data_IF_001444439414
#
_entry.id   IF_001444439414
#
_cell.length_a   1.000
_cell.length_b   1.000
_cell.length_c   1.000
_cell.angle_alpha   90.00
_cell.angle_beta   90.00
_cell.angle_gamma   90.00
#
_symmetry.space_group_name_H-M   'P 1'
#
loop_
_entity.id
_entity.type
_entity.pdbx_description
1 polymer ?
#
# COMPACT_ATOMS: atom_id res chain seq x y z
N UNK A 1 9.77 1.83 12.22
CA UNK A 1 8.02 1.95 12.42
C UNK A 1 7.66 1.63 13.47
N UNK A 2 8.21 1.47 14.31
CA UNK A 2 8.33 1.43 15.75
C UNK A 2 7.07 -0.37 15.52
N UNK A 3 5.63 -0.25 16.51
CA UNK A 3 4.55 -1.47 16.29
C UNK A 3 3.91 -0.90 15.15
N UNK A 4 3.89 -0.33 14.31
CA UNK A 4 2.98 0.33 13.26
C UNK A 4 3.31 -0.60 11.74
N UNK A 5 2.20 -1.72 11.65
CA UNK A 5 2.34 -2.54 10.88
C UNK A 5 1.10 -1.98 9.80
N UNK A 6 0.51 -1.19 9.66
CA UNK A 6 -0.42 -0.03 8.89
C UNK A 6 0.80 0.50 8.10
N UNK A 7 1.63 1.42 9.50
CA UNK A 7 2.81 2.54 8.65
C UNK A 7 3.67 1.72 7.87
N UNK A 8 4.55 0.34 8.10
CA UNK A 8 4.80 -0.51 7.17
C UNK A 8 4.68 -0.99 6.03
N UNK A 9 3.54 -1.44 6.13
CA UNK A 9 3.16 -1.84 4.85
C UNK A 9 2.52 -0.92 3.30
N UNK A 10 1.93 0.41 4.40
CA UNK A 10 1.90 1.26 3.40
C UNK A 10 2.81 2.05 3.08
N UNK A 11 4.05 2.41 3.85
CA UNK A 11 5.15 2.55 3.04
C UNK A 11 6.25 1.64 2.62
N UNK A 12 5.82 0.16 2.56
CA UNK A 12 6.19 -0.66 1.50
C UNK A 12 5.78 0.09 0.00
N UNK A 13 4.58 0.33 -0.23
CA UNK A 13 3.94 0.55 -1.61
C UNK A 13 4.70 1.91 -1.55
N UNK A 14 4.37 2.99 -1.16
CA UNK A 14 5.11 4.22 -1.37
C UNK A 14 6.46 4.44 -1.59
N UNK A 15 7.60 3.79 -1.05
CA UNK A 15 8.67 3.21 -1.42
C UNK A 15 9.35 2.63 -2.71
N UNK A 16 8.53 1.82 -2.94
CA UNK A 16 8.66 0.75 -3.92
C UNK A 16 8.91 1.54 -5.18
N UNK A 17 8.55 2.80 -5.83
CA UNK A 17 8.46 3.43 -6.54
C UNK A 17 9.09 4.65 -6.72
N UNK A 18 9.95 4.65 -5.94
CA UNK A 18 11.27 5.83 -5.39
C UNK A 18 12.95 5.60 -6.11
N UNK A 19 13.26 6.68 -6.05
CA UNK A 19 14.73 6.61 -6.67
C UNK A 19 15.93 6.17 -5.92
N UNK A 20 15.28 5.67 -4.47
CA UNK A 20 16.35 5.44 -3.47
C UNK A 20 16.30 4.11 -2.71
N UNK A 21 17.03 3.75 -2.09
CA UNK A 21 16.78 2.41 -1.17
C UNK A 21 16.64 2.69 -0.20
N UNK A 22 15.71 2.21 0.72
CA UNK A 22 15.19 2.20 2.15
C UNK A 22 14.93 1.03 2.75
N UNK A 23 15.54 1.39 4.53
CA UNK A 23 15.12 -0.73 5.04
C UNK A 23 13.87 0.19 6.29
N UNK A 24 12.68 -0.84 6.03
CA UNK A 24 11.51 -0.75 6.90
C UNK A 24 11.95 -1.33 8.11
N UNK A 25 12.26 -1.16 8.99
CA UNK A 25 12.40 -1.71 10.52
C UNK A 25 11.33 -1.53 11.81
N UNK A 26 10.79 -2.48 12.18
CA UNK A 26 10.05 -2.33 13.67
C UNK A 26 10.58 -2.94 14.92
N UNK A 27 9.84 -2.57 16.19
CA UNK A 27 10.12 -3.36 17.13
C UNK A 27 10.07 -5.07 16.86
N UNK A 28 10.49 -5.40 18.21
CA UNK A 28 10.10 -7.14 18.40
C UNK A 28 9.05 -7.83 17.80
N UNK A 29 7.96 -6.95 18.30
CA UNK A 29 6.41 -7.37 17.80
C UNK A 29 6.47 -7.41 16.37
N UNK A 30 7.00 -6.27 15.59
CA UNK A 30 7.04 -6.38 14.22
C UNK A 30 7.37 -6.92 13.41
N UNK A 31 8.72 -7.04 14.27
CA UNK A 31 9.93 -8.18 12.83
C UNK A 31 9.38 -9.20 13.22
N UNK A 32 8.09 -9.70 13.70
CA UNK A 32 7.51 -11.16 13.63
C UNK A 32 6.61 -11.17 12.62
N UNK A 33 6.27 -9.91 11.76
CA UNK A 33 4.63 -10.01 11.53
C UNK A 33 5.57 -10.47 9.80
N UNK A 34 4.39 -11.55 8.96
CA UNK A 34 4.82 -11.56 7.76
C UNK A 34 4.36 -10.51 6.43
N UNK A 35 5.11 -10.14 5.93
CA UNK A 35 5.34 -8.72 4.81
C UNK A 35 5.15 -9.55 3.76
N UNK A 36 5.11 -10.79 3.18
CA UNK A 36 5.03 -11.34 1.91
C UNK A 36 3.92 -10.77 1.18
N UNK A 37 2.47 -10.83 2.04
CA UNK A 37 1.46 -9.90 1.73
C UNK A 37 1.28 -8.82 0.62
N UNK A 38 2.58 -7.78 1.15
CA UNK A 38 2.74 -6.92 0.34
C UNK A 38 3.99 -7.18 -0.36
N UNK A 39 4.95 -7.58 -0.34
CA UNK A 39 6.53 -7.82 -0.87
C UNK A 39 5.87 -8.37 -1.78
N UNK A 40 5.50 -9.20 -2.13
CA UNK A 40 4.88 -10.89 -3.23
C UNK A 40 4.23 -9.88 -4.09
N UNK A 41 3.37 -8.73 -4.38
CA UNK A 41 2.63 -8.35 -5.13
C UNK A 41 3.38 -7.19 -5.79
N UNK A 42 4.12 -6.40 -4.75
CA UNK A 42 5.28 -5.43 -5.40
C UNK A 42 6.23 -6.03 -6.32
N UNK A 43 6.54 -7.60 -6.08
CA UNK A 43 7.54 -7.73 -7.19
C UNK A 43 6.88 -8.21 -8.03
N UNK A 44 5.88 -8.20 -7.95
CA UNK A 44 5.01 -8.33 -9.74
C UNK A 44 4.86 -6.78 -10.24
N UNK A 45 5.06 -6.15 -9.67
CA UNK A 45 5.03 -4.83 -10.34
C UNK A 45 6.54 -4.35 -10.75
N UNK A 46 7.55 -5.14 -10.25
CA UNK A 46 8.71 -5.25 -10.59
C UNK A 46 9.66 -3.98 -9.47
N UNK A 47 9.21 -4.23 -8.33
CA UNK A 47 10.15 -3.72 -7.28
C UNK A 47 11.60 -4.89 -6.60
N UNK A 48 12.25 -4.13 -6.54
CA UNK A 48 12.82 -5.22 -5.58
C UNK A 48 13.10 -4.93 -4.25
N UNK A 49 12.74 -6.02 -3.76
CA UNK A 49 12.43 -5.85 -2.03
C UNK A 49 13.32 -7.28 -1.47
N UNK A 50 13.88 -7.24 -0.76
CA UNK A 50 14.47 -8.13 0.17
C UNK A 50 14.24 -8.09 1.42
N UNK A 51 13.94 -9.22 1.90
CA UNK A 51 12.89 -9.75 3.49
C UNK A 51 14.34 -10.50 4.24
N UNK A 52 14.09 -10.25 5.46
CA UNK A 52 14.46 -11.59 6.74
C UNK A 52 13.96 -12.47 6.52
N UNK A 53 14.33 -13.76 6.54
CA UNK A 53 13.67 -15.42 6.67
C UNK A 53 12.26 -15.07 7.36
N UNK A 54 11.54 -15.88 6.35
CA UNK A 54 9.95 -16.24 6.66
C UNK A 54 9.20 -14.97 5.95
N UNK A 55 9.93 -14.32 5.54
CA UNK A 55 9.60 -12.79 4.56
C UNK A 55 8.76 -11.36 5.46
N UNK A 56 10.14 -11.33 6.45
CA UNK A 56 9.62 -10.42 7.85
C UNK A 56 10.57 -9.82 7.43
N UNK A 57 9.92 -8.32 8.64
CA UNK A 57 11.29 -7.12 8.55
C UNK A 57 12.55 -7.59 8.65
N UNK A 58 13.61 -6.80 8.86
CA UNK A 58 13.40 -5.59 7.65
C UNK A 58 13.67 -5.77 6.42
N UNK A 59 12.62 -4.90 5.89
CA UNK A 59 12.56 -5.12 4.66
C UNK A 59 13.44 -3.97 3.83
N UNK A 60 14.19 -4.69 2.76
CA UNK A 60 14.59 -3.83 1.89
C UNK A 60 14.43 -3.47 0.74
N UNK A 61 14.12 -2.34 0.32
CA UNK A 61 13.51 -1.73 -0.64
C UNK A 61 14.64 -1.11 -2.06
N UNK A 62 15.08 -1.73 -2.66
CA UNK A 62 15.89 -1.48 -3.69
C UNK A 62 15.40 0.05 -4.58
N UNK A 63 15.98 1.22 -4.51
CA UNK A 63 15.30 2.26 -5.09
C UNK A 63 15.49 2.14 -6.73
N UNK A 64 14.91 2.99 -8.06
CA UNK A 64 15.29 2.86 -9.36
C UNK A 64 14.18 1.58 -9.86
N UNK A 65 13.83 1.39 -9.13
CA UNK A 65 12.78 0.09 -9.90
C UNK A 65 11.90 0.80 -11.35
N UNK A 66 11.91 -0.12 -12.06
CA UNK A 66 10.72 0.78 -13.33
C UNK A 66 8.93 0.21 -12.92
N UNK A 67 8.25 0.53 -12.19
CA UNK A 67 7.12 -0.30 -11.67
C UNK A 67 6.28 -0.17 -12.95
N UNK A 68 5.50 -1.32 -12.98
CA UNK A 68 4.36 -1.97 -14.24
C UNK A 68 3.28 -1.94 -13.33
N UNK A 69 2.07 -1.00 -13.74
CA UNK A 69 0.47 -1.64 -13.22
C UNK A 69 0.21 -3.04 -13.56
N UNK A 70 -0.46 -3.26 -12.25
CA UNK A 70 -0.56 -5.02 -12.48
C UNK A 70 -2.33 -4.96 -12.19
N UNK A 71 -2.68 -6.11 -12.61
CA UNK A 71 -4.19 -6.64 -12.11
C UNK A 71 -3.76 -7.55 -11.10
N UNK A 72 -4.41 -7.23 -9.56
CA UNK A 72 -3.58 -8.03 -8.81
C UNK A 72 -5.33 -8.77 -8.21
N UNK A 73 -5.81 -9.95 -7.90
CA UNK A 73 -6.95 -10.74 -7.10
C UNK A 73 -6.31 -10.77 -5.46
N UNK A 74 -6.65 -10.08 -4.61
CA UNK A 74 -6.36 -10.23 -3.41
C UNK A 74 -6.84 -11.78 -2.98
N UNK A 75 -5.64 -12.42 -2.05
CA UNK A 75 -6.10 -13.63 -1.69
C UNK A 75 -6.95 -13.71 -0.30
N UNK A 76 -7.12 -12.44 0.64
CA UNK A 76 -7.36 -12.30 1.66
C UNK A 76 -8.41 -11.14 1.75
N UNK A 77 -8.79 -10.52 2.24
CA UNK A 77 -9.57 -9.18 2.54
C UNK A 77 -8.26 -8.08 3.71
N UNK A 78 -7.68 -7.51 2.50
CA UNK A 78 -6.89 -6.81 3.23
C UNK A 78 -6.75 -5.28 2.53
N UNK A 79 -7.48 -4.14 3.66
CA UNK A 79 -7.17 -2.86 3.52
C UNK A 79 -5.68 -2.10 3.30
N UNK A 80 -5.07 -2.68 3.73
CA UNK A 80 -3.73 -2.32 4.23
C UNK A 80 -2.73 -2.97 3.01
N UNK A 81 -3.04 -4.40 2.38
CA UNK A 81 -2.66 -4.78 0.90
C UNK A 81 -3.00 -3.93 0.02
N UNK A 82 -4.27 -3.12 -0.41
CA UNK A 82 -5.39 -2.29 -1.17
C UNK A 82 -4.32 -1.27 -1.27
N UNK A 83 -4.19 -0.22 -0.07
CA UNK A 83 -3.80 1.14 -0.08
C UNK A 83 -2.17 0.61 -0.30
N UNK A 84 -1.37 -0.37 -0.14
CA UNK A 84 -0.12 -0.75 -0.54
C UNK A 84 0.00 -0.62 -2.25
N UNK A 85 -0.44 -1.53 -2.92
CA UNK A 85 -0.77 -1.35 -4.27
C UNK A 85 -1.10 0.22 -4.92
N UNK A 86 -2.07 0.20 -4.20
CA UNK A 86 -2.23 1.76 -4.76
C UNK A 86 -1.37 2.73 -4.85
N UNK A 87 -1.16 3.07 -3.64
CA UNK A 87 0.36 3.70 -3.49
C UNK A 87 1.89 3.48 -4.29
N UNK A 88 1.99 2.23 -4.77
CA UNK A 88 2.75 1.71 -5.66
C UNK A 88 2.66 2.35 -6.72
N UNK A 89 1.28 1.85 -7.49
CA UNK A 89 0.28 2.13 -8.63
C UNK A 89 0.57 4.03 -9.00
N UNK A 90 0.29 4.47 -7.78
CA UNK A 90 0.97 5.83 -8.31
C UNK A 90 2.06 6.02 -9.05
N UNK A 91 3.01 5.59 -9.04
CA UNK A 91 4.45 5.30 -9.52
C UNK A 91 4.77 4.44 -10.72
N UNK A 92 3.76 3.65 -10.68
CA UNK A 92 3.92 2.67 -11.61
C UNK A 92 3.50 2.80 -13.22
N UNK A 93 4.01 2.71 -14.22
CA UNK A 93 3.56 2.69 -16.13
C UNK A 93 2.52 1.91 -16.46
N UNK A 94 1.09 3.28 -16.16
CA UNK A 94 0.32 2.12 -17.07
C UNK A 94 -0.84 2.20 -15.69
N UNK A 95 -2.40 0.82 -15.87
CA UNK A 95 -3.03 0.85 -14.82
C UNK A 95 -2.64 0.24 -13.91
N UNK A 96 -2.94 0.38 -12.46
CA UNK A 96 -2.96 -0.61 -11.34
C UNK A 96 -4.58 -0.79 -10.31
N UNK A 97 -4.80 -1.98 -11.04
CA UNK A 97 -6.05 -2.80 -10.49
C UNK A 97 -5.87 -3.39 -9.01
N UNK A 98 -6.82 -3.50 -8.18
CA UNK A 98 -6.86 -4.39 -6.86
C UNK A 98 -8.03 -4.91 -6.67
N UNK A 99 -9.01 -6.23 -7.02
CA UNK A 99 -10.04 -6.89 -6.65
C UNK A 99 -9.51 -7.70 -5.30
N UNK A 100 -10.89 -7.12 -4.57
CA UNK A 100 -11.20 -6.98 -3.23
C UNK A 100 -12.23 -8.59 -3.28
N UNK A 101 -11.72 -9.82 -2.27
CA UNK A 101 -12.44 -10.96 -2.21
C UNK A 101 -14.06 -10.66 -1.16
N UNK A 102 -13.04 -9.92 -0.56
CA UNK A 102 -14.41 -8.98 0.37
C UNK A 102 -14.39 -7.83 0.49
N UNK A 103 -15.10 -6.29 0.76
CA UNK A 103 -15.25 -5.61 0.97
C UNK A 103 -14.02 -4.86 2.31
N UNK A 104 -13.74 -3.99 1.95
CA UNK A 104 -12.73 -3.20 3.17
C UNK A 104 -12.67 -1.93 3.26
N UNK A 105 -11.99 -1.64 4.11
CA UNK A 105 -11.98 -0.31 4.17
C UNK A 105 -11.81 0.98 3.64
N UNK A 106 -12.23 1.62 2.77
CA UNK A 106 -12.02 3.01 1.31
C UNK A 106 -10.90 3.85 1.99
N UNK A 107 -10.45 4.30 3.22
CA UNK A 107 -10.05 5.12 3.21
C UNK A 107 -8.68 5.58 2.42
N UNK A 108 -8.61 5.13 1.53
CA UNK A 108 -7.36 5.10 0.55
C UNK A 108 -7.65 5.68 -0.49
N UNK A 109 -8.90 4.66 -1.36
CA UNK A 109 -9.50 5.57 -2.28
C UNK A 109 -10.13 6.93 -2.32
N UNK A 110 -10.84 7.15 -0.80
CA UNK A 110 -11.12 8.58 -0.38
C UNK A 110 -10.38 9.76 -0.40
N UNK A 111 -8.93 9.39 0.18
CA UNK A 111 -8.21 9.96 0.11
C UNK A 111 -7.42 10.25 -0.93
N UNK A 112 -7.08 9.51 -1.96
CA UNK A 112 -6.60 9.86 -2.80
C UNK A 112 -7.53 11.08 -3.93
N UNK A 113 -8.54 10.26 -4.17
CA UNK A 113 -10.10 11.72 -4.75
C UNK A 113 -10.24 12.91 -3.91
N UNK A 114 -10.01 13.02 -2.90
CA UNK A 114 -9.74 14.19 -1.89
C UNK A 114 -8.77 14.80 -2.83
N UNK A 115 -7.58 14.61 -2.37
CA UNK A 115 -6.21 14.97 -2.87
C UNK A 115 -6.33 14.82 -4.91
N UNK A 116 -7.11 15.24 -5.20
CA UNK A 116 -7.32 14.70 -6.82
C UNK A 116 -6.67 13.59 -7.32
N UNK A 117 -6.55 12.75 -6.90
CA UNK A 117 -5.72 11.58 -7.81
C UNK A 117 -7.05 10.37 -7.81
N UNK A 118 -7.81 10.38 -9.02
CA UNK A 118 -8.72 10.06 -9.76
C UNK A 118 -8.70 8.50 -9.48
N UNK A 119 -9.78 7.74 -8.54
CA UNK A 119 -9.38 5.89 -8.49
C UNK A 119 -10.83 5.86 -9.12
N UNK A 120 -10.96 4.71 -9.81
CA UNK A 120 -12.30 4.59 -10.22
C UNK A 120 -12.62 3.34 -9.18
N UNK A 121 -13.71 2.90 -9.09
CA UNK A 121 -14.16 1.29 -8.10
C UNK A 121 -15.52 0.78 -9.39
N UNK A 122 -15.20 -0.60 -9.42
CA UNK A 122 -16.74 -0.61 -10.00
C UNK A 122 -16.89 -2.15 -9.35
N UNK A 123 -17.73 -2.76 -8.89
CA UNK A 123 -18.00 -3.83 -7.57
C UNK A 123 -16.61 -4.25 -6.57
N UNK A 124 -15.89 -5.17 -6.98
CA UNK A 124 -15.26 -5.60 -5.84
C UNK A 124 -13.74 -5.12 -6.18
N UNK A 125 -13.73 -4.17 -7.43
CA UNK A 125 -12.35 -3.99 -7.80
C UNK A 125 -12.37 -2.33 -8.03
N UNK A 126 -10.87 -1.76 -7.53
CA UNK A 126 -10.74 -0.58 -7.47
C UNK A 126 -9.40 -0.30 -8.30
N UNK A 127 -9.24 1.02 -8.94
CA UNK A 127 -7.85 0.91 -10.08
C UNK A 127 -7.85 2.36 -10.02
N UNK A 128 -6.68 2.66 -10.50
CA UNK A 128 -5.89 4.10 -10.78
C UNK A 128 -4.91 4.11 -11.88
N UNK A 129 -4.69 5.20 -12.41
CA UNK A 129 -3.34 5.56 -13.81
C UNK A 129 -2.63 5.58 -13.14
N UNK A 130 -1.11 5.12 -13.29
CA UNK A 130 -0.06 5.69 -12.65
C UNK A 130 0.19 7.27 -13.39
N UNK A 131 1.36 7.35 -12.33
CA UNK A 131 2.13 9.29 -13.13
C UNK A 131 1.37 10.24 -13.44
N UNK A 132 -0.14 10.43 -12.07
CA UNK A 132 -1.13 11.64 -11.87
C UNK A 132 0.09 12.28 -10.79
N UNK A 133 -1.10 13.80 -10.80
CA UNK A 133 -0.21 14.62 -9.16
C UNK A 133 -1.41 14.28 -8.42
N UNK A 134 -0.95 14.51 -6.88
CA UNK A 134 -1.35 14.93 -5.42
C UNK A 134 -1.64 16.38 -5.67
N UNK A 135 -2.93 16.92 -5.17
CA UNK A 135 -2.91 18.27 -4.96
C UNK A 135 -3.64 18.53 -3.59
N UNK A 136 -2.66 19.18 -3.11
CA UNK A 136 -2.79 19.44 -1.31
C UNK A 136 -4.23 20.04 -1.05
N UNK A 137 -4.92 19.72 -0.20
CA UNK A 137 -6.25 19.94 0.18
C UNK A 137 -6.39 20.07 1.92
N UNK A 138 -7.29 20.77 2.79
CA UNK A 138 -7.86 20.76 4.06
C UNK A 138 -8.33 19.31 3.94
N UNK A 139 -7.64 18.65 5.46
CA UNK A 139 -8.65 17.36 5.60
C UNK A 139 -9.05 17.83 7.59
N UNK A 140 -9.74 17.28 7.85
CA UNK A 140 -10.72 17.12 8.32
C UNK A 140 -10.87 15.56 8.90
N UNK A 141 -9.93 15.29 10.14
CA UNK A 141 -10.17 13.45 10.54
C UNK A 141 -11.25 13.75 11.46
N UNK A 142 -12.16 12.75 10.81
CA UNK A 142 -13.12 12.18 12.08
C UNK A 142 -12.59 11.45 13.33
N UNK A 143 -13.66 11.39 13.74
CA UNK A 143 -13.51 10.51 15.48
C UNK A 143 -13.43 9.03 15.10
N UNK A 144 -11.78 8.23 15.67
CA UNK A 144 -11.72 6.69 15.08
C UNK A 144 -12.89 5.85 16.17
N UNK A 145 -14.41 5.30 15.15
CA UNK A 145 -15.14 4.49 15.91
C UNK A 145 -14.53 3.25 16.81
N UNK A 146 -13.63 2.61 16.07
CA UNK A 146 -12.68 1.82 17.39
C UNK A 146 -11.81 2.00 18.42
N UNK A 147 -12.07 3.42 18.34
CA UNK A 147 -11.62 3.56 20.18
C UNK A 147 -12.98 4.26 20.71
N UNK A 148 -14.25 4.62 19.97
CA UNK A 148 -15.52 5.16 20.22
C UNK A 148 -16.19 3.60 21.09
N UNK A 149 -15.83 2.38 20.54
CA UNK A 149 -16.39 1.24 20.61
C UNK A 149 -16.27 0.49 22.24
N UNK A 150 -14.97 0.90 23.03
CA UNK A 150 -15.09 1.14 24.49
C UNK A 150 -15.75 2.09 25.03
N UNK A 151 -16.68 3.16 24.62
CA UNK A 151 -17.00 3.79 25.50
C UNK A 151 -18.78 3.92 25.28
#
# INVERSE_FOLDING_TARGET
MGNSGTAMRLFSGLLAGQAFDSELTGDESLTKRPMGRVADPLRLMGATIDTADGGRPPLKIHGGANLKGIHYDMPMASAQVKSCLLLAGLYAEGETRVREPAPTRDHTERMLNGFGYAVAREGDTCWLQGGGKLTAGPIDVPSDISSATFF
#
